data_IF_643006655956
#
_entry.id   IF_643006655956
#
_cell.length_a   1.000
_cell.length_b   1.000
_cell.length_c   1.000
_cell.angle_alpha   90.00
_cell.angle_beta   90.00
_cell.angle_gamma   90.00
#
_symmetry.space_group_name_H-M   'P 1'
#
loop_
_entity.id
_entity.type
_entity.pdbx_description
1 polymer ?
#
# COMPACT_ATOMS: atom_id res chain seq x y z
N UNK A 1 20.50 -57.20 64.54
CA UNK A 1 19.51 -56.08 64.71
C UNK A 1 17.86 -56.33 64.19
N UNK A 2 16.84 -55.91 65.32
CA UNK A 2 15.78 -56.75 64.77
C UNK A 2 15.31 -56.28 63.44
N UNK A 3 14.22 -57.25 62.54
CA UNK A 3 13.01 -56.56 62.15
C UNK A 3 12.06 -55.66 62.18
N UNK A 4 11.76 -54.61 61.62
CA UNK A 4 10.22 -54.18 60.75
C UNK A 4 10.17 -53.24 60.32
N UNK A 5 9.56 -53.29 58.84
CA UNK A 5 9.16 -52.49 57.91
C UNK A 5 7.71 -51.55 58.49
N UNK A 6 8.00 -50.57 58.34
CA UNK A 6 6.31 -49.71 57.77
C UNK A 6 6.18 -48.03 57.84
N UNK A 7 6.09 -47.99 56.39
CA UNK A 7 5.50 -46.07 56.42
C UNK A 7 6.17 -45.48 56.39
N UNK A 8 6.69 -44.64 55.72
CA UNK A 8 5.96 -43.02 54.91
C UNK A 8 5.50 -42.04 55.77
N UNK A 9 6.16 -41.01 55.29
CA UNK A 9 5.21 -39.92 55.53
C UNK A 9 6.34 -38.51 54.91
N UNK A 10 6.43 -38.06 53.69
CA UNK A 10 6.43 -36.80 52.82
C UNK A 10 7.82 -36.24 53.25
N UNK A 11 8.38 -35.83 52.10
CA UNK A 11 8.49 -34.41 51.02
C UNK A 11 8.93 -34.70 50.08
N UNK A 12 8.53 -35.13 48.76
CA UNK A 12 8.17 -34.59 47.43
C UNK A 12 8.67 -32.68 47.51
N UNK A 13 9.68 -31.94 46.96
CA UNK A 13 9.16 -31.11 45.75
C UNK A 13 10.68 -31.52 44.98
N UNK A 14 10.61 -31.58 44.19
CA UNK A 14 10.34 -31.21 42.44
C UNK A 14 11.36 -30.04 42.13
N UNK A 15 12.34 -30.55 41.22
CA UNK A 15 12.39 -29.68 39.52
C UNK A 15 13.37 -29.87 39.09
N UNK A 16 13.04 -30.59 37.49
CA UNK A 16 14.60 -30.58 36.57
C UNK A 16 14.19 -29.69 35.81
N UNK A 17 15.21 -29.04 35.54
CA UNK A 17 15.32 -28.21 34.35
C UNK A 17 16.30 -28.39 33.10
N UNK A 18 15.81 -28.22 32.33
CA UNK A 18 16.29 -28.42 30.82
C UNK A 18 17.82 -27.50 30.75
N UNK A 19 18.75 -27.67 30.02
CA UNK A 19 19.84 -27.39 29.91
C UNK A 19 20.09 -26.40 28.66
N UNK A 20 19.56 -25.03 28.39
CA UNK A 20 19.78 -23.98 28.02
C UNK A 20 20.95 -24.14 27.49
N UNK A 21 21.20 -24.44 25.72
CA UNK A 21 22.67 -23.85 24.91
C UNK A 21 22.34 -22.31 24.94
N UNK A 22 23.42 -21.94 25.23
CA UNK A 22 23.48 -20.29 25.05
C UNK A 22 23.45 -20.06 23.82
N UNK A 23 22.51 -19.47 22.78
CA UNK A 23 21.95 -18.69 22.32
C UNK A 23 23.14 -17.11 21.72
N UNK A 24 24.04 -17.55 21.30
CA UNK A 24 25.17 -16.53 21.39
C UNK A 24 24.27 -15.17 20.09
N UNK A 25 23.28 -14.94 20.59
CA UNK A 25 22.90 -13.32 19.93
C UNK A 25 23.56 -11.94 20.11
N UNK A 26 24.50 -12.10 18.70
CA UNK A 26 24.89 -10.37 18.71
C UNK A 26 24.16 -9.57 19.19
N UNK A 27 24.20 -9.02 19.84
CA UNK A 27 22.92 -7.57 20.34
C UNK A 27 23.97 -6.42 19.69
N UNK A 28 23.64 -6.60 18.23
CA UNK A 28 23.75 -4.77 17.74
C UNK A 28 23.61 -3.77 18.31
N UNK A 29 23.42 -3.60 19.46
CA UNK A 29 22.87 -2.32 20.41
C UNK A 29 23.69 -1.50 19.95
N UNK A 30 24.02 -0.37 18.75
CA UNK A 30 24.80 0.01 18.61
C UNK A 30 24.56 1.32 19.39
N UNK A 31 25.65 2.14 20.34
CA UNK A 31 25.58 3.26 20.99
C UNK A 31 24.69 4.13 20.41
N UNK A 32 23.94 5.04 21.42
CA UNK A 32 23.18 6.15 20.84
C UNK A 32 23.61 7.08 20.07
N UNK A 33 22.72 6.90 18.75
CA UNK A 33 22.45 7.38 17.98
C UNK A 33 22.73 9.18 17.99
N UNK A 34 23.30 10.31 17.67
CA UNK A 34 22.94 11.54 18.01
C UNK A 34 22.06 11.99 17.74
N UNK A 35 20.57 12.15 18.32
CA UNK A 35 19.52 12.98 17.43
C UNK A 35 20.04 14.23 17.31
N UNK A 36 20.30 14.23 16.27
CA UNK A 36 20.57 15.25 15.39
C UNK A 36 19.39 15.65 15.29
N UNK A 37 18.38 16.78 15.33
CA UNK A 37 16.93 17.11 15.35
C UNK A 37 16.56 17.25 14.18
N UNK A 38 16.44 15.63 13.49
CA UNK A 38 15.69 15.30 12.46
C UNK A 38 14.05 15.59 12.44
N UNK A 39 13.70 16.37 12.00
CA UNK A 39 11.87 16.18 12.02
C UNK A 39 11.23 15.00 11.64
N UNK A 40 10.51 14.47 12.63
CA UNK A 40 9.67 13.20 11.96
C UNK A 40 8.99 13.83 10.70
N UNK A 41 9.35 13.07 9.34
CA UNK A 41 8.85 13.25 8.07
C UNK A 41 6.76 13.28 8.13
N UNK A 42 6.28 13.81 7.33
CA UNK A 42 4.65 13.46 7.41
C UNK A 42 4.88 12.53 6.38
N UNK A 43 4.17 11.52 6.77
CA UNK A 43 3.80 10.30 6.20
C UNK A 43 2.41 10.15 5.70
N UNK A 44 2.14 10.39 4.21
CA UNK A 44 0.67 10.10 3.66
C UNK A 44 1.32 8.75 2.43
N UNK A 45 -0.14 8.29 2.07
CA UNK A 45 -0.88 7.64 0.92
C UNK A 45 -0.77 9.14 -0.66
N UNK A 46 -0.16 8.83 -1.40
CA UNK A 46 -0.28 10.38 -2.45
C UNK A 46 -0.87 9.67 -3.74
N UNK A 47 -0.67 7.98 -4.33
CA UNK A 47 -1.44 7.63 -4.88
C UNK A 47 -1.94 6.13 -4.89
N UNK A 48 -3.19 5.51 -4.96
CA UNK A 48 -3.62 4.15 -4.72
C UNK A 48 -4.50 4.28 -6.12
N UNK A 49 -3.90 2.66 -6.72
CA UNK A 49 -5.31 1.92 -7.40
C UNK A 49 -5.18 0.93 -7.01
N UNK A 50 -7.24 0.20 -7.66
CA UNK A 50 -7.66 -0.71 -7.19
C UNK A 50 -7.82 -1.25 -8.04
N UNK A 51 -7.53 -2.74 -8.17
CA UNK A 51 -8.46 -2.92 -9.66
C UNK A 51 -9.33 -4.60 -8.95
N UNK A 52 -10.08 -4.71 -9.94
CA UNK A 52 -11.01 -5.76 -9.71
C UNK A 52 -11.87 -6.00 -10.82
N UNK A 53 -12.62 -7.11 -10.76
CA UNK A 53 -13.25 -7.63 -12.12
C UNK A 53 -15.23 -7.31 -12.10
N UNK A 54 -15.68 -6.34 -12.77
CA UNK A 54 -16.81 -6.31 -12.60
C UNK A 54 -17.48 -7.14 -14.15
N UNK A 55 -18.44 -7.80 -12.96
CA UNK A 55 -19.45 -9.02 -14.42
C UNK A 55 -20.35 -8.16 -15.09
N UNK A 56 -20.86 -8.64 -16.17
CA UNK A 56 -21.93 -8.00 -17.29
C UNK A 56 -22.55 -7.07 -16.91
N UNK A 57 -23.28 -7.73 -15.25
CA UNK A 57 -24.80 -6.99 -15.22
C UNK A 57 -24.27 -5.88 -14.49
N UNK A 58 -23.11 -5.83 -13.47
CA UNK A 58 -22.85 -4.78 -12.50
C UNK A 58 -21.98 -3.87 -13.29
N UNK A 59 -21.89 -4.28 -14.63
CA UNK A 59 -21.22 -3.34 -15.97
C UNK A 59 -22.13 -2.40 -16.38
N UNK A 60 -23.56 -3.28 -16.81
CA UNK A 60 -24.35 -2.52 -17.34
C UNK A 60 -25.06 -1.56 -16.12
N UNK A 61 -25.28 -1.99 -14.82
CA UNK A 61 -25.80 -1.17 -13.85
C UNK A 61 -25.37 -0.24 -13.61
N UNK A 62 -23.42 -0.07 -13.85
CA UNK A 62 -22.91 1.23 -13.26
C UNK A 62 -22.77 1.63 -13.89
N UNK A 63 -22.40 1.37 -15.20
CA UNK A 63 -22.48 2.40 -16.83
C UNK A 63 -23.47 3.13 -16.76
N UNK A 64 -24.55 2.59 -16.36
CA UNK A 64 -25.93 3.43 -16.55
C UNK A 64 -26.37 4.01 -15.59
N UNK A 65 -25.81 3.96 -13.97
CA UNK A 65 -26.00 4.95 -12.41
C UNK A 65 -25.12 6.51 -12.87
N UNK A 66 -23.55 5.81 -14.21
CA UNK A 66 -22.60 7.21 -14.40
C UNK A 66 -22.90 8.31 -15.28
N UNK A 67 -23.75 7.54 -16.23
CA UNK A 67 -24.84 8.14 -17.03
C UNK A 67 -25.29 9.46 -16.57
N UNK A 68 -26.34 9.28 -15.44
CA UNK A 68 -27.24 9.91 -14.84
C UNK A 68 -26.73 10.99 -13.94
N UNK A 69 -25.20 9.92 -13.15
CA UNK A 69 -24.87 11.24 -12.24
C UNK A 69 -24.39 12.36 -13.12
N UNK A 70 -24.53 13.81 -12.39
CA UNK A 70 -23.81 14.86 -12.67
C UNK A 70 -22.42 15.34 -12.76
N UNK A 71 -22.23 14.67 -11.37
CA UNK A 71 -20.70 14.39 -10.86
C UNK A 71 -19.67 14.03 -12.16
N UNK A 72 -20.11 12.96 -12.74
CA UNK A 72 -19.66 11.62 -13.37
C UNK A 72 -19.35 12.24 -14.37
N UNK A 73 -18.20 12.62 -15.42
CA UNK A 73 -17.65 12.45 -16.77
C UNK A 73 -17.69 11.50 -17.31
N UNK A 74 -18.51 11.01 -18.40
CA UNK A 74 -18.17 9.47 -18.62
C UNK A 74 -17.92 9.96 -20.13
N UNK A 75 -17.08 8.99 -20.98
CA UNK A 75 -16.68 8.91 -22.24
C UNK A 75 -15.96 7.22 -22.62
N UNK A 76 -16.14 7.30 -24.19
CA UNK A 76 -15.28 5.98 -24.58
C UNK A 76 -16.20 4.92 -24.49
N UNK A 77 -17.61 5.27 -24.34
CA UNK A 77 -19.01 4.26 -23.71
C UNK A 77 -19.02 3.12 -25.16
N UNK A 78 -18.67 1.90 -24.45
CA UNK A 78 -19.01 0.87 -25.48
C UNK A 78 -19.89 0.11 -24.61
N UNK A 79 -20.32 -1.64 -25.10
CA UNK A 79 -20.81 -2.44 -24.08
C UNK A 79 -19.53 -3.45 -23.49
N UNK A 80 -18.30 -3.35 -23.82
CA UNK A 80 -17.45 -3.74 -23.36
C UNK A 80 -16.43 -2.68 -22.70
N UNK A 81 -16.88 -1.61 -22.81
CA UNK A 81 -15.50 -0.25 -22.30
C UNK A 81 -16.18 0.30 -21.74
N UNK A 82 -15.73 1.28 -20.93
CA UNK A 82 -15.93 2.89 -20.55
C UNK A 82 -14.48 3.27 -19.56
N UNK A 83 -14.80 4.36 -19.51
CA UNK A 83 -13.75 5.74 -19.30
C UNK A 83 -14.99 6.43 -18.59
N UNK A 84 -14.21 6.47 -17.10
CA UNK A 84 -14.78 8.12 -16.51
C UNK A 84 -13.81 9.06 -15.45
N UNK A 85 -14.23 9.99 -15.07
CA UNK A 85 -13.81 10.71 -14.24
C UNK A 85 -14.77 11.29 -13.44
N UNK A 86 -14.88 10.97 -11.98
CA UNK A 86 -16.15 11.52 -10.81
C UNK A 86 -15.68 12.05 -10.06
N UNK A 87 -15.76 12.91 -9.10
CA UNK A 87 -15.45 14.03 -8.05
C UNK A 87 -14.66 14.75 -7.99
N UNK A 88 -15.06 15.80 -9.41
CA UNK A 88 -14.28 16.93 -9.97
C UNK A 88 -12.74 16.41 -10.06
N UNK A 89 -12.89 15.30 -11.02
CA UNK A 89 -11.79 15.02 -11.95
C UNK A 89 -10.89 14.36 -10.49
N UNK A 90 -11.07 14.14 -9.85
CA UNK A 90 -10.11 13.74 -8.58
C UNK A 90 -10.09 11.87 -8.67
N UNK A 91 -11.18 11.33 -9.65
CA UNK A 91 -10.69 9.59 -9.46
C UNK A 91 -11.24 9.54 -10.90
N UNK A 92 -10.35 8.74 -11.60
CA UNK A 92 -10.19 7.82 -12.79
C UNK A 92 -10.69 6.66 -12.73
N UNK A 93 -12.01 6.27 -13.28
CA UNK A 93 -12.40 4.78 -13.05
C UNK A 93 -12.05 4.34 -14.93
N UNK A 94 -11.55 3.10 -15.25
CA UNK A 94 -11.57 2.35 -16.48
C UNK A 94 -12.03 0.64 -16.35
N UNK A 95 -13.01 0.86 -17.07
CA UNK A 95 -13.37 -0.68 -17.10
C UNK A 95 -12.89 -1.25 -18.90
N UNK A 96 -12.28 -1.98 -19.34
CA UNK A 96 -12.22 -2.77 -20.76
C UNK A 96 -11.93 -4.19 -20.57
N UNK A 97 -13.53 -5.12 -20.73
CA UNK A 97 -13.35 -6.31 -20.59
C UNK A 97 -12.54 -6.95 -21.78
N UNK A 98 -12.31 -6.20 -22.76
CA UNK A 98 -11.55 -7.28 -24.15
C UNK A 98 -10.21 -7.12 -23.96
N UNK A 99 -9.77 -5.65 -23.31
CA UNK A 99 -8.52 -5.98 -22.97
C UNK A 99 -7.85 -6.85 -21.90
N UNK A 100 -8.64 -6.99 -20.68
CA UNK A 100 -8.54 -7.58 -19.68
C UNK A 100 -8.42 -9.29 -20.23
N UNK A 101 -9.42 -9.79 -20.78
CA UNK A 101 -9.59 -11.10 -20.85
C UNK A 101 -8.61 -11.12 -22.13
N UNK A 102 -7.83 -10.53 -22.72
CA UNK A 102 -6.39 -10.96 -23.68
C UNK A 102 -5.15 -10.74 -23.11
N UNK A 103 -5.41 -10.15 -21.84
CA UNK A 103 -4.25 -9.96 -21.08
C UNK A 103 -4.21 -10.93 -19.48
N UNK A 104 -5.21 -12.06 -19.78
CA UNK A 104 -5.46 -12.56 -18.40
C UNK A 104 -5.93 -11.98 -17.23
N UNK A 105 -6.27 -10.60 -17.35
CA UNK A 105 -6.37 -9.46 -15.97
C UNK A 105 -7.31 -9.09 -15.71
N UNK A 106 -7.57 -8.71 -14.61
CA UNK A 106 -8.97 -7.76 -14.00
C UNK A 106 -9.27 -6.59 -14.93
N UNK A 107 -10.74 -6.69 -14.89
CA UNK A 107 -11.10 -5.75 -15.94
C UNK A 107 -11.69 -4.37 -15.69
N UNK A 108 -11.73 -4.25 -14.68
CA UNK A 108 -12.00 -2.78 -13.95
C UNK A 108 -10.65 -2.08 -13.21
N UNK A 109 -10.37 -1.00 -13.43
CA UNK A 109 -9.25 -0.14 -12.30
C UNK A 109 -9.45 1.41 -11.99
N UNK A 110 -9.39 1.57 -10.82
CA UNK A 110 -9.63 2.76 -10.31
C UNK A 110 -8.45 3.59 -10.00
N UNK A 111 -8.37 4.62 -9.84
CA UNK A 111 -7.08 5.51 -9.61
C UNK A 111 -7.47 6.62 -9.09
N UNK A 112 -7.04 7.05 -7.92
CA UNK A 112 -6.63 8.55 -7.22
C UNK A 112 -5.65 8.53 -6.49
N UNK A 113 -5.70 10.05 -6.11
CA UNK A 113 -5.02 10.29 -4.78
C UNK A 113 -5.77 10.34 -3.26
N UNK A 114 -5.31 9.71 -2.42
CA UNK A 114 -6.79 9.35 -0.77
C UNK A 114 -6.06 11.03 -0.66
N UNK A 115 -5.09 11.98 -0.63
CA UNK A 115 -4.79 13.16 -0.05
C UNK A 115 -5.78 13.93 -0.08
N UNK A 116 -6.45 13.97 -1.80
CA UNK A 116 -7.43 14.60 -1.77
C UNK A 116 -8.55 14.40 -2.51
N UNK A 117 -9.23 13.36 -1.43
CA UNK A 117 -10.42 12.97 -1.11
C UNK A 117 -11.00 13.49 0.47
N UNK A 118 -12.19 13.69 0.44
CA UNK A 118 -12.48 14.25 1.37
C UNK A 118 -13.29 12.89 2.19
N UNK A 119 -13.89 12.58 3.54
CA UNK A 119 -13.81 11.75 4.28
C UNK A 119 -15.58 11.12 3.50
N UNK A 120 -16.53 11.78 3.05
CA UNK A 120 -17.50 11.51 2.39
C UNK A 120 -17.21 11.16 0.98
N UNK A 121 -16.29 11.86 0.33
CA UNK A 121 -16.13 11.72 -0.98
C UNK A 121 -15.35 9.83 -1.35
N UNK A 122 -14.76 9.26 0.22
CA UNK A 122 -14.23 8.31 0.05
C UNK A 122 -14.88 7.30 0.55
N UNK A 123 -16.28 7.60 1.35
CA UNK A 123 -17.38 6.35 1.62
C UNK A 123 -18.07 6.22 0.10
N UNK A 124 -18.80 7.71 -0.46
CA UNK A 124 -19.19 7.70 -1.62
C UNK A 124 -18.64 6.53 -2.97
N UNK A 125 -17.53 6.78 -3.03
CA UNK A 125 -16.66 5.91 -3.92
C UNK A 125 -16.66 4.68 -3.50
N UNK A 126 -16.83 4.06 -2.65
CA UNK A 126 -16.95 2.67 -1.57
C UNK A 126 -17.93 2.07 -2.14
N UNK A 127 -19.16 2.93 -1.76
CA UNK A 127 -20.54 2.47 -1.60
C UNK A 127 -20.60 3.04 -3.20
N UNK A 128 -20.53 3.26 -4.34
CA UNK A 128 -21.45 3.90 -5.67
C UNK A 128 -20.38 3.23 -6.39
N UNK A 129 -18.89 2.98 -6.56
CA UNK A 129 -18.32 2.29 -7.57
C UNK A 129 -17.42 1.06 -7.10
N UNK A 130 -16.70 1.09 -5.97
CA UNK A 130 -16.34 -0.44 -5.24
C UNK A 130 -17.14 -1.42 -4.95
N UNK A 131 -18.04 -1.21 -4.61
CA UNK A 131 -18.87 -2.15 -4.05
C UNK A 131 -19.25 -3.00 -5.41
N UNK A 132 -19.37 -2.72 -6.47
CA UNK A 132 -19.70 -3.22 -7.67
C UNK A 132 -18.98 -4.23 -8.45
N UNK A 133 -17.25 -4.07 -7.51
CA UNK A 133 -16.55 -4.87 -8.33
C UNK A 133 -16.08 -6.08 -7.44
N UNK A 134 -16.07 -7.36 -7.95
CA UNK A 134 -15.78 -8.35 -7.59
C UNK A 134 -14.25 -8.92 -7.52
N UNK A 135 -13.48 -9.79 -6.54
CA UNK A 135 -11.74 -9.79 -6.28
C UNK A 135 -11.20 -8.37 -6.97
N UNK A 136 -11.21 -7.17 -6.14
CA UNK A 136 -10.92 -6.16 -5.65
C UNK A 136 -9.52 -6.10 -4.65
N UNK A 137 -8.49 -5.37 -4.91
CA UNK A 137 -7.28 -5.21 -4.54
C UNK A 137 -6.30 -4.13 -5.22
N UNK A 138 -5.43 -3.95 -4.19
CA UNK A 138 -5.02 -2.99 -4.67
C UNK A 138 -3.19 -3.46 -5.21
N UNK A 139 -3.22 -2.50 -6.65
CA UNK A 139 -2.00 -2.72 -7.80
C UNK A 139 -0.88 -1.62 -7.35
N UNK A 140 -1.38 -0.91 -6.80
CA UNK A 140 -0.48 0.81 -6.72
C UNK A 140 -0.64 1.43 -5.45
N UNK A 141 0.30 1.78 -4.44
CA UNK A 141 0.03 2.01 -3.64
C UNK A 141 2.06 3.11 -3.47
N UNK A 142 1.18 5.05 -3.74
CA UNK A 142 2.60 5.30 -3.31
C UNK A 142 2.81 6.21 -2.26
N UNK A 143 3.76 5.94 -1.25
CA UNK A 143 4.00 6.58 0.03
C UNK A 143 4.78 7.93 -0.54
N UNK A 144 4.51 9.35 0.41
CA UNK A 144 4.90 10.19 0.40
C UNK A 144 5.55 10.84 1.91
N UNK A 145 6.14 11.23 1.84
CA UNK A 145 7.14 11.57 2.92
C UNK A 145 7.93 13.23 2.64
N UNK A 146 7.12 14.01 3.52
CA UNK A 146 6.95 15.03 3.21
C UNK A 146 8.14 15.88 4.59
N UNK A 147 9.02 16.03 4.27
CA UNK A 147 10.53 17.02 4.61
C UNK A 147 10.55 17.91 5.34
N UNK A 148 10.81 19.05 6.32
CA UNK A 148 11.02 20.42 5.81
C UNK A 148 12.77 20.77 5.54
N UNK A 149 13.25 20.03 5.67
CA UNK A 149 14.75 19.82 5.65
C UNK A 149 15.33 19.99 4.02
N UNK A 150 16.19 20.81 3.48
CA UNK A 150 16.57 20.42 2.36
C UNK A 150 17.12 19.33 1.60
N UNK A 151 16.16 18.51 0.88
CA UNK A 151 16.84 17.46 0.11
C UNK A 151 17.13 17.27 -0.95
N UNK A 152 17.95 18.63 -0.97
CA UNK A 152 18.83 18.69 -2.80
C UNK A 152 20.08 17.92 -2.86
N UNK A 153 20.53 17.73 -1.60
CA UNK A 153 22.10 16.66 -1.89
C UNK A 153 21.45 15.22 -0.96
N UNK A 154 20.41 14.59 -0.96
CA UNK A 154 20.38 13.66 -0.70
C UNK A 154 20.06 12.54 -1.99
N UNK A 155 20.25 11.32 -1.92
CA UNK A 155 20.15 10.51 -3.28
C UNK A 155 19.67 9.03 -2.14
N UNK A 156 18.64 8.27 -2.83
CA UNK A 156 18.38 7.21 -2.91
C UNK A 156 19.29 6.26 -3.27
N UNK A 157 19.53 5.32 -1.99
CA UNK A 157 20.74 4.07 -2.61
C UNK A 157 19.93 2.91 -2.62
N UNK A 158 20.37 1.69 -3.22
CA UNK A 158 19.92 0.43 -3.46
C UNK A 158 21.05 -0.60 -3.55
N UNK A 159 21.13 -1.48 -2.61
CA UNK A 159 21.91 -2.66 -3.01
C UNK A 159 22.24 -2.87 -4.90
N UNK A 160 21.49 -3.32 -5.77
CA UNK A 160 21.20 -2.99 -6.90
C UNK A 160 21.49 -1.91 -7.50
N UNK A 161 22.06 -1.77 -8.67
CA UNK A 161 21.70 -0.37 -9.64
C UNK A 161 21.00 0.08 -9.81
N UNK A 162 21.02 1.20 -9.81
CA UNK A 162 19.62 1.99 -10.25
C UNK A 162 19.74 3.11 -11.54
N UNK A 163 18.97 2.95 -12.39
CA UNK A 163 18.74 4.18 -13.48
C UNK A 163 18.58 5.58 -12.57
N UNK A 164 18.76 7.25 -12.76
CA UNK A 164 18.99 8.02 -12.27
C UNK A 164 18.55 9.37 -13.39
N UNK A 165 17.83 10.17 -12.80
CA UNK A 165 17.51 11.11 -13.86
C UNK A 165 17.34 12.68 -12.77
N UNK A 166 18.01 13.37 -12.78
CA UNK A 166 18.14 14.76 -12.04
C UNK A 166 17.53 16.09 -13.11
N UNK A 167 16.32 16.34 -12.78
CA UNK A 167 16.46 18.10 -13.18
C UNK A 167 16.64 18.98 -12.36
N UNK A 168 17.62 19.84 -13.01
CA UNK A 168 17.87 21.07 -12.13
C UNK A 168 17.09 22.36 -12.76
N UNK A 169 16.91 23.16 -11.99
CA UNK A 169 16.19 24.51 -12.10
C UNK A 169 17.26 25.50 -12.54
N UNK A 170 16.68 26.92 -13.29
CA UNK A 170 17.58 27.74 -13.92
C UNK A 170 18.44 28.19 -12.70
N UNK A 171 18.33 28.01 -11.64
CA UNK A 171 19.61 28.46 -10.49
C UNK A 171 20.77 27.39 -10.67
N UNK A 172 20.45 26.24 -11.20
CA UNK A 172 21.62 25.50 -11.20
C UNK A 172 21.60 23.99 -10.09
N UNK A 173 20.71 24.21 -9.30
CA UNK A 173 20.01 23.16 -8.61
C UNK A 173 19.38 22.01 -8.81
N UNK A 174 19.16 21.24 -7.91
CA UNK A 174 18.82 19.93 -8.24
C UNK A 174 16.99 20.06 -7.71
N UNK A 175 16.05 19.87 -8.47
CA UNK A 175 14.71 20.26 -8.25
C UNK A 175 14.12 18.66 -8.48
N UNK A 176 14.39 17.68 -8.80
CA UNK A 176 13.40 16.57 -8.93
C UNK A 176 14.81 15.14 -9.33
N UNK A 177 14.43 14.33 -8.62
CA UNK A 177 15.27 13.08 -8.93
C UNK A 177 14.29 12.35 -8.72
N UNK A 178 14.67 11.44 -9.56
CA UNK A 178 14.32 10.26 -10.33
C UNK A 178 14.92 9.23 -9.85
N UNK A 179 14.58 8.15 -9.46
CA UNK A 179 15.36 6.47 -9.58
C UNK A 179 14.53 5.13 -9.72
N UNK A 180 15.20 4.71 -10.75
CA UNK A 180 14.15 3.75 -11.15
C UNK A 180 15.15 2.19 -11.26
N UNK A 181 14.64 1.23 -11.28
CA UNK A 181 15.14 -0.23 -11.94
C UNK A 181 14.73 -0.23 -13.18
N UNK A 182 15.36 -0.48 -14.26
CA UNK A 182 14.90 -0.99 -15.81
C UNK A 182 14.54 -2.76 -15.28
N UNK A 183 13.48 -2.89 -15.72
CA UNK A 183 12.82 -3.96 -15.20
C UNK A 183 12.78 -4.93 -16.82
#
# INVERSE_FOLDING_TARGET
>A
MSKKEQEIYSKQATSGEVQNYSLTGYSNSRLDAHTVCISDPKLSFDAMTIVGNLNRDNAQALSKFMSVEPQIRLWDILQTKFKAKALQEKVYIEYDKVKADSWDRRNMRIEFNPNKLTRDEMIWLKQNIISYMEDDGFTRLDLAFDFEDDLSDYYAMSDKAVKKTIFYGRNGKARNKIFWRER
#
